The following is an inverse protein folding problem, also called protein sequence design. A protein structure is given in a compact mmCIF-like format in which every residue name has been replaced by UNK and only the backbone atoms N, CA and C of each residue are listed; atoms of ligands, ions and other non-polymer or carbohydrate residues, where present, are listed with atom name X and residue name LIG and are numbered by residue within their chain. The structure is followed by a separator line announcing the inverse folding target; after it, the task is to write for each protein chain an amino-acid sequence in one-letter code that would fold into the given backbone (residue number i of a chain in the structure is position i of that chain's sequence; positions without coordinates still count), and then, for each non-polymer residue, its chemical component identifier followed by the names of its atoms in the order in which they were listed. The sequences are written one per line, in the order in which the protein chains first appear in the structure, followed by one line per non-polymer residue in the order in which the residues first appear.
data_IF_320443284579
#
_entry.id   IF_320443284579
#
_cell.length_a   1.000
_cell.length_b   1.000
_cell.length_c   1.000
_cell.angle_alpha   90.00
_cell.angle_beta   90.00
_cell.angle_gamma   90.00
#
_symmetry.space_group_name_H-M   'P 1'
#
loop_
_entity.id
_entity.type
_entity.pdbx_description
1 polymer ?
#
# COMPACT_ATOMS: atom_id res chain seq x y z
N UNK A 1 -20.47 13.46 15.34
CA UNK A 1 -19.33 12.94 15.06
C UNK A 1 -18.87 12.11 15.76
N UNK A 2 -19.40 10.78 16.09
CA UNK A 2 -19.03 9.60 17.26
C UNK A 2 -18.10 8.66 17.13
N UNK A 3 -17.63 8.52 15.77
CA UNK A 3 -16.18 7.35 15.56
C UNK A 3 -15.41 7.97 15.54
N UNK A 4 -15.03 9.40 15.69
CA UNK A 4 -13.73 10.12 15.68
C UNK A 4 -13.01 10.02 14.63
N UNK A 5 -13.63 10.08 13.20
CA UNK A 5 -12.39 9.82 12.02
C UNK A 5 -12.30 10.93 11.13
N UNK A 6 -12.44 12.06 12.01
CA UNK A 6 -12.13 13.14 11.33
C UNK A 6 -12.17 13.81 9.92
N UNK A 7 -12.07 14.61 9.54
CA UNK A 7 -11.87 15.06 7.94
C UNK A 7 -12.12 13.37 6.89
N UNK A 8 -12.10 12.60 7.56
CA UNK A 8 -11.96 11.27 6.71
C UNK A 8 -13.45 10.56 6.96
N UNK A 9 -14.10 10.85 7.36
CA UNK A 9 -15.94 10.44 7.43
C UNK A 9 -16.50 10.37 6.07
N UNK A 10 -16.20 11.95 5.44
CA UNK A 10 -16.69 11.70 3.54
C UNK A 10 -16.18 10.79 2.88
N UNK A 11 -14.72 9.55 3.28
CA UNK A 11 -14.18 8.92 2.26
C UNK A 11 -14.57 7.69 2.68
N UNK A 12 -15.21 7.57 4.04
CA UNK A 12 -15.50 6.42 4.54
C UNK A 12 -17.16 6.39 3.30
N UNK A 13 -17.56 7.39 4.01
CA UNK A 13 -19.06 7.38 2.93
C UNK A 13 -18.89 7.03 1.44
N UNK A 14 -17.66 7.51 0.69
CA UNK A 14 -17.69 7.58 -0.60
C UNK A 14 -17.41 6.14 -1.12
N UNK A 15 -16.06 5.73 -0.49
CA UNK A 15 -16.01 4.50 -0.30
C UNK A 15 -17.63 3.33 -0.02
N UNK A 16 -18.39 3.46 0.77
CA UNK A 16 -19.41 2.67 0.99
C UNK A 16 -20.32 2.89 -0.07
N UNK A 17 -20.98 3.83 -0.49
CA UNK A 17 -21.57 4.58 -1.56
C UNK A 17 -21.05 3.65 -3.03
N UNK A 18 -19.75 3.77 -3.10
CA UNK A 18 -19.11 2.60 -4.54
C UNK A 18 -19.26 1.45 -4.09
N UNK A 19 -19.14 0.80 -3.31
CA UNK A 19 -19.22 -0.68 -2.92
C UNK A 19 -21.13 -0.53 -3.17
N UNK A 20 -22.05 -0.53 -2.76
CA UNK A 20 -23.50 -0.29 -2.47
C UNK A 20 -23.77 0.08 -4.30
N UNK A 21 -23.07 0.83 -5.06
CA UNK A 21 -23.70 1.13 -6.33
C UNK A 21 -23.13 -0.08 -7.56
N UNK A 22 -21.58 -0.93 -6.84
CA UNK A 22 -21.06 -1.63 -7.93
C UNK A 22 -20.31 -1.17 -8.60
N UNK A 23 -19.62 -0.24 -7.95
CA UNK A 23 -18.51 0.46 -8.73
C UNK A 23 -17.20 0.17 -8.35
N UNK A 24 -16.71 -0.39 -7.03
CA UNK A 24 -15.89 -1.77 -6.19
C UNK A 24 -16.60 -2.84 -6.12
N UNK A 25 -15.97 -4.10 -6.08
CA UNK A 25 -16.22 -5.34 -6.15
C UNK A 25 -15.06 -5.60 -5.13
N UNK A 26 -15.56 -7.07 -4.83
CA UNK A 26 -14.84 -8.07 -4.19
C UNK A 26 -14.52 -8.94 -4.94
N UNK A 27 -15.22 -9.39 -5.96
CA UNK A 27 -14.79 -10.72 -6.34
C UNK A 27 -13.80 -9.95 -7.59
N UNK A 28 -12.89 -10.21 -7.55
CA UNK A 28 -11.80 -9.37 -8.32
C UNK A 28 -10.57 -10.51 -8.60
N UNK A 29 -10.88 -11.81 -8.74
CA UNK A 29 -10.06 -13.04 -8.97
C UNK A 29 -9.25 -12.50 -10.87
N UNK A 30 -10.05 -12.40 -11.62
CA UNK A 30 -10.22 -11.79 -12.81
C UNK A 30 -9.47 -10.65 -13.26
N UNK A 31 -9.25 -9.56 -12.24
CA UNK A 31 -9.21 -8.06 -12.58
C UNK A 31 -6.88 -8.48 -12.24
N UNK A 32 -6.31 -7.75 -12.98
CA UNK A 32 -4.97 -7.45 -13.16
C UNK A 32 -4.73 -6.80 -11.57
N UNK A 33 -3.71 -6.39 -11.41
CA UNK A 33 -3.06 -5.93 -9.88
C UNK A 33 -3.62 -4.63 -10.10
N UNK A 34 -2.98 -4.03 -11.59
CA UNK A 34 -3.02 -2.48 -11.91
C UNK A 34 -4.79 -2.05 -11.90
N UNK A 35 -5.71 -2.94 -12.20
CA UNK A 35 -6.75 -2.77 -12.65
C UNK A 35 -7.36 -2.41 -11.26
N UNK A 36 -7.29 -4.02 -10.50
CA UNK A 36 -7.47 -3.46 -9.09
C UNK A 36 -6.85 -2.00 -8.30
N UNK A 37 -5.62 -1.94 -8.59
CA UNK A 37 -5.65 -0.74 -7.85
C UNK A 37 -6.13 0.37 -8.50
N UNK A 38 -6.23 0.64 -9.47
CA UNK A 38 -7.02 1.74 -10.47
C UNK A 38 -8.48 1.73 -9.83
N UNK A 39 -9.49 0.67 -9.75
CA UNK A 39 -10.52 0.47 -8.81
C UNK A 39 -11.01 0.72 -7.74
N UNK A 40 -9.69 0.75 -6.85
CA UNK A 40 -9.63 0.63 -5.15
C UNK A 40 -9.10 2.66 -5.39
N UNK A 41 -8.29 2.87 -5.79
CA UNK A 41 -8.18 4.65 -5.83
C UNK A 41 -9.11 5.52 -6.78
N UNK A 42 -10.01 4.51 -7.62
CA UNK A 42 -11.64 5.44 -7.53
C UNK A 42 -11.97 6.02 -6.19
N UNK A 43 -11.94 5.45 -5.23
CA UNK A 43 -12.57 5.77 -3.81
C UNK A 43 -11.88 7.32 -3.43
N UNK A 44 -12.61 7.92 -2.61
CA UNK A 44 -11.71 9.44 -2.12
C UNK A 44 -11.26 9.25 -0.91
N UNK A 45 -9.77 9.68 -1.29
CA UNK A 45 -8.79 9.30 -0.10
C UNK A 45 -7.73 8.03 -0.06
N UNK A 46 -8.35 7.13 -1.20
CA UNK A 46 -7.53 5.95 -1.40
C UNK A 46 -6.59 6.41 -2.36
N UNK A 47 -5.30 6.48 -1.71
CA UNK A 47 -3.97 7.00 -2.78
C UNK A 47 -3.40 5.49 -3.39
N UNK A 48 -2.37 5.40 -4.14
CA UNK A 48 -1.38 4.51 -4.05
C UNK A 48 -1.12 3.43 -2.43
N UNK A 49 -0.46 3.95 -2.08
CA UNK A 49 -0.14 3.33 -0.53
C UNK A 49 -1.22 2.71 -0.04
N UNK A 50 -2.68 3.07 0.17
CA UNK A 50 -3.52 2.57 0.58
C UNK A 50 -4.10 1.51 0.18
N UNK A 51 -4.27 2.02 -1.49
CA UNK A 51 -4.58 0.91 -2.20
C UNK A 51 -3.69 -0.04 -2.57
N UNK A 52 -2.61 -0.13 -2.24
CA UNK A 52 -1.53 -1.36 -1.98
C UNK A 52 -1.83 -2.70 -1.02
N UNK A 53 -1.64 -1.72 0.43
CA UNK A 53 -2.13 -2.02 1.47
C UNK A 53 -3.44 -2.71 1.43
N UNK A 54 -4.63 -2.53 0.75
CA UNK A 54 -5.84 -3.03 0.37
C UNK A 54 -5.70 -4.21 -0.41
N UNK A 55 -5.08 -4.06 -1.54
CA UNK A 55 -4.88 -5.48 -2.29
C UNK A 55 -3.84 -6.78 -1.30
N UNK A 56 -2.71 -6.09 -1.16
CA UNK A 56 -1.97 -7.33 -0.29
C UNK A 56 -2.38 -8.07 1.14
N UNK A 57 -3.32 -7.38 2.10
CA UNK A 57 -3.72 -7.25 3.30
C UNK A 57 -5.20 -8.24 2.97
N UNK A 58 -6.26 -7.78 1.99
CA UNK A 58 -7.63 -8.30 1.80
C UNK A 58 -7.53 -8.80 0.42
N UNK A 59 -6.53 -8.98 -0.53
CA UNK A 59 -7.08 -9.62 -1.63
C UNK A 59 -5.62 -10.56 -2.19
N UNK A 60 -5.17 -10.94 -0.88
CA UNK A 60 -3.32 -11.57 -1.33
C UNK A 60 -2.77 -11.27 -2.46
N UNK A 61 -2.57 -10.11 -3.10
CA UNK A 61 -2.13 -9.45 -4.02
C UNK A 61 -0.78 -9.54 -3.35
N UNK A 62 0.08 -10.53 -2.86
CA UNK A 62 1.43 -10.00 -2.75
C UNK A 62 2.79 -9.73 -2.82
N UNK A 63 2.54 -9.93 -4.52
CA UNK A 63 3.50 -8.46 -5.28
C UNK A 63 3.39 -7.30 -4.95
N UNK A 64 2.51 -6.88 -3.94
CA UNK A 64 2.57 -5.31 -3.94
C UNK A 64 3.28 -5.08 -2.93
N UNK A 65 3.76 -3.52 -2.98
CA UNK A 65 5.24 -3.11 -1.70
C UNK A 65 4.31 -1.94 -1.64
N UNK A 66 3.45 -1.85 -0.50
CA UNK A 66 2.94 -0.75 0.40
C UNK A 66 4.17 0.38 0.94
N UNK A 67 4.43 1.61 0.28
CA UNK A 67 5.26 2.45 0.87
C UNK A 67 4.81 3.54 1.67
N UNK A 68 5.16 3.46 2.91
CA UNK A 68 4.58 4.72 3.60
C UNK A 68 6.13 5.74 3.64
N UNK A 69 6.23 6.42 4.92
CA UNK A 69 6.87 7.37 5.04
C UNK A 69 8.38 6.02 6.19
N UNK A 70 7.94 5.02 6.62
CA UNK A 70 8.57 4.55 7.56
C UNK A 70 9.00 3.20 6.27
N UNK A 71 8.63 2.60 5.43
CA UNK A 71 9.15 1.87 4.66
C UNK A 71 9.70 2.73 3.39
N UNK A 72 10.11 4.24 3.45
CA UNK A 72 10.60 5.26 2.43
C UNK A 72 11.90 4.92 2.99
N UNK A 73 12.12 5.53 4.12
CA UNK A 73 13.50 5.65 5.40
C UNK A 73 14.16 4.41 5.27
N UNK A 74 13.42 3.08 5.49
CA UNK A 74 14.05 1.96 5.60
C UNK A 74 14.67 1.54 4.07
N UNK A 75 13.97 1.72 3.13
CA UNK A 75 14.20 1.56 1.86
C UNK A 75 15.60 2.28 1.92
N UNK A 76 15.42 3.64 1.66
CA UNK A 76 16.65 4.49 1.40
C UNK A 76 18.31 3.97 2.39
N UNK A 77 17.69 3.74 3.90
CA UNK A 77 18.76 3.13 4.52
C UNK A 77 19.26 1.99 4.27
N UNK A 78 18.44 0.64 3.56
CA UNK A 78 19.47 -0.34 3.35
C UNK A 78 19.61 -0.96 1.86
N UNK A 79 18.64 0.36 0.99
CA UNK A 79 18.93 -0.21 -0.85
C UNK A 79 19.27 0.95 -1.14
N UNK A 80 19.90 2.01 -0.65
CA UNK A 80 20.55 2.86 -1.58
C UNK A 80 21.18 3.84 -0.56
N UNK A 81 22.24 3.35 -0.10
CA UNK A 81 23.27 4.04 0.49
C UNK A 81 23.12 5.12 1.53
N UNK A 82 21.72 5.11 2.43
CA UNK A 82 20.99 5.94 3.63
C UNK A 82 20.38 7.29 2.54
N UNK A 83 21.17 7.04 1.20
CA UNK A 83 20.04 8.73 0.50
C UNK A 83 18.59 8.15 -0.16
N UNK A 84 18.23 9.31 0.00
CA UNK A 84 16.60 9.39 0.41
C UNK A 84 16.29 9.09 -1.13
N UNK A 85 15.62 8.00 -1.24
CA UNK A 85 14.97 7.38 -2.47
C UNK A 85 13.54 7.90 -3.03
N UNK A 86 13.72 7.89 -3.87
CA UNK A 86 11.86 8.70 -4.26
C UNK A 86 10.78 7.11 -4.52
N UNK A 87 9.85 6.78 -4.16
CA UNK A 87 8.92 5.95 -3.89
C UNK A 87 8.65 4.86 -5.44
N UNK A 88 9.13 5.43 -6.80
CA UNK A 88 9.51 4.93 -8.01
C UNK A 88 10.51 3.99 -8.01
N UNK A 89 11.47 4.58 -7.55
CA UNK A 89 12.76 3.68 -7.79
C UNK A 89 12.93 2.91 -6.42
N UNK A 90 11.94 3.01 -4.88
CA UNK A 90 12.04 2.00 -4.32
C UNK A 90 10.98 1.05 -4.80
N UNK A 91 10.18 1.34 -5.54
CA UNK A 91 8.61 0.32 -6.22
C UNK A 91 9.88 -0.67 -7.24
N UNK A 92 10.33 0.16 -8.08
CA UNK A 92 11.34 -0.88 -9.28
C UNK A 92 12.64 -2.07 -8.01
N UNK A 93 12.81 -1.08 -7.25
CA UNK A 93 13.93 -2.00 -6.56
C UNK A 93 13.49 -3.16 -5.92
N UNK A 94 12.29 -3.21 -5.34
CA UNK A 94 11.75 -3.84 -4.62
C UNK A 94 11.08 -5.14 -5.23
N UNK A 95 10.25 -4.82 -6.40
CA UNK A 95 10.28 -5.68 -7.93
C UNK A 95 11.03 -6.36 -7.98
N UNK A 96 12.47 -5.80 -8.45
CA UNK A 96 13.42 -5.93 -8.93
C UNK A 96 13.99 -7.50 -8.20
N UNK A 97 14.09 -7.37 -6.56
CA UNK A 97 15.19 -8.31 -5.47
C UNK A 97 13.64 -9.37 -5.20
N UNK A 98 12.27 -8.28 -4.77
CA UNK A 98 11.38 -9.89 -4.27
C UNK A 98 10.53 -9.86 -5.10
N UNK A 99 10.10 -9.86 -5.98
CA UNK A 99 9.26 -10.00 -7.38
C UNK A 99 7.76 -9.90 -6.38
N UNK A 100 7.26 -11.47 -6.73
CA UNK A 100 6.19 -11.87 -5.84
C UNK A 100 6.03 -12.01 -4.40
N UNK A 101 7.73 -11.95 -3.85
CA UNK A 101 7.17 -12.39 -2.22
C UNK A 101 7.41 -10.28 -1.98
N UNK A 102 7.45 -9.15 -2.69
CA UNK A 102 7.57 -8.39 -2.45
C UNK A 102 6.41 -8.14 -0.97
N UNK A 103 5.55 -8.23 -1.10
CA UNK A 103 4.40 -7.65 0.19
C UNK A 103 4.82 -8.83 1.37
N UNK A 104 5.89 -9.74 1.40
CA UNK A 104 6.31 -10.90 2.48
C UNK A 104 7.45 -9.42 2.76
N UNK A 105 8.30 -9.31 1.81
CA UNK A 105 9.49 -8.99 2.38
C UNK A 105 9.30 -7.27 3.16
N UNK A 106 8.41 -6.74 2.64
CA UNK A 106 7.86 -5.18 3.06
C UNK A 106 7.32 -5.78 4.18
N UNK A 107 6.80 -6.53 4.78
CA UNK A 107 6.08 -6.75 6.32
C UNK A 107 7.65 -7.02 7.33
N UNK A 108 8.34 -7.78 6.53
CA UNK A 108 9.50 -8.65 7.32
C UNK A 108 10.52 -6.81 7.89
N UNK A 109 10.52 -6.40 6.96
CA UNK A 109 11.57 -5.02 6.40
C UNK A 109 10.73 -3.99 7.45
N UNK A 110 9.91 -3.86 7.72
CA UNK A 110 8.76 -3.22 8.70
C UNK A 110 9.08 -3.34 10.04
N UNK A 111 8.73 -4.88 10.23
CA UNK A 111 8.91 -5.10 11.86
C UNK A 111 10.47 -5.48 12.30
N UNK A 112 11.57 -5.74 11.78
CA UNK A 112 12.66 -5.28 11.85
C UNK A 112 12.91 -3.90 12.40
N UNK A 113 13.01 -3.21 10.82
CA UNK A 113 13.28 -1.79 11.33
C UNK A 113 12.34 -0.81 12.71
N UNK A 114 10.92 -1.41 13.16
CA UNK A 114 10.39 -1.23 14.22
C UNK A 114 11.01 -1.81 15.35
N UNK A 115 11.53 -2.91 15.36
CA UNK A 115 12.03 -3.15 16.80
C UNK A 115 13.62 -2.60 16.92
N UNK A 116 14.28 -2.61 15.71
CA UNK A 116 15.67 -2.25 15.72
C UNK A 116 15.79 -0.15 15.73
N UNK A 117 15.03 0.54 15.38
CA UNK A 117 14.61 1.67 15.26
C UNK A 117 15.72 2.25 13.74
N UNK A 118 15.65 1.10 12.85
CA UNK A 118 16.14 1.82 11.53
C UNK A 118 15.37 3.06 10.88
N UNK A 119 16.06 3.75 10.53
CA UNK A 119 15.32 4.78 9.32
C UNK A 119 14.71 5.89 10.57
N UNK A 120 14.45 5.80 11.93
CA UNK A 120 14.51 6.59 12.76
C UNK A 120 14.86 7.99 12.95
#
# INVERSE_FOLDING_TARGET
MECRTGFRAKYIMDAVSKVLNGEVIFNVDDLSTDSLREMLMSIKGVGPKVADCTMMFSFGRCETFPTDVWVKRIMSELYFDGCEANIKDIHKKAYDFFGDYAGYAQQYLFNYAREFKIGV
#
